data_IF_149597573539
#
_entry.id   IF_149597573539
#
_cell.length_a   1.000
_cell.length_b   1.000
_cell.length_c   1.000
_cell.angle_alpha   90.00
_cell.angle_beta   90.00
_cell.angle_gamma   90.00
#
_symmetry.space_group_name_H-M   'P 1'
#
loop_
_entity.id
_entity.type
_entity.pdbx_description
1 polymer ?
#
# COMPACT_ATOMS: atom_id res chain seq x y z
N UNK A 1 17.69 -52.65 55.07
CA UNK A 1 17.47 -53.70 53.99
C UNK A 1 16.90 -52.84 53.04
N UNK A 2 17.06 -51.60 51.92
CA UNK A 2 16.66 -51.10 50.85
C UNK A 2 15.94 -51.56 49.84
N UNK A 3 14.95 -50.91 49.84
CA UNK A 3 13.28 -51.47 49.29
C UNK A 3 14.13 -51.19 47.59
N UNK A 4 14.58 -51.97 47.01
CA UNK A 4 15.30 -51.53 45.72
C UNK A 4 14.13 -51.33 44.86
N UNK A 5 13.66 -50.01 44.34
CA UNK A 5 12.46 -49.50 43.65
C UNK A 5 12.62 -50.42 42.46
N UNK A 6 11.20 -50.92 41.92
CA UNK A 6 11.06 -52.08 41.37
C UNK A 6 9.50 -51.51 40.27
N UNK A 7 9.79 -51.44 39.04
CA UNK A 7 8.36 -51.11 38.30
C UNK A 7 7.30 -52.06 38.99
N UNK A 8 6.42 -50.73 39.04
CA UNK A 8 4.40 -51.88 39.44
C UNK A 8 4.06 -52.53 38.47
N UNK A 9 4.41 -52.63 37.10
CA UNK A 9 4.01 -53.48 36.20
C UNK A 9 4.56 -54.75 35.75
N UNK A 10 6.24 -54.70 35.72
CA UNK A 10 6.47 -55.93 35.69
C UNK A 10 7.72 -56.21 36.38
N UNK A 11 7.50 -55.37 37.80
CA UNK A 11 9.09 -55.63 38.65
C UNK A 11 10.47 -55.19 38.52
N UNK A 12 10.50 -55.09 37.12
CA UNK A 12 11.63 -54.56 36.91
C UNK A 12 12.29 -53.87 37.56
N UNK A 13 13.83 -53.98 38.02
CA UNK A 13 14.58 -52.68 38.73
C UNK A 13 15.59 -51.72 37.50
N UNK A 14 15.05 -51.76 36.58
CA UNK A 14 16.06 -50.52 36.03
C UNK A 14 15.53 -49.28 36.50
N UNK A 15 16.00 -48.40 35.63
CA UNK A 15 15.61 -46.80 35.56
C UNK A 15 14.20 -46.94 35.33
N UNK A 16 13.56 -46.07 36.36
CA UNK A 16 12.08 -45.81 36.42
C UNK A 16 11.41 -44.75 36.44
N UNK A 17 10.25 -44.22 35.97
CA UNK A 17 10.03 -42.61 35.84
C UNK A 17 9.33 -42.36 37.16
N UNK A 18 9.07 -41.14 37.53
CA UNK A 18 8.73 -40.42 39.03
C UNK A 18 7.25 -41.38 39.03
N UNK A 19 6.95 -42.30 38.40
CA UNK A 19 5.46 -43.18 38.67
C UNK A 19 5.98 -44.79 38.98
N UNK A 20 7.49 -44.98 38.88
CA UNK A 20 8.00 -46.25 39.27
C UNK A 20 7.43 -47.31 38.18
N UNK A 21 7.27 -46.68 36.80
CA UNK A 21 7.78 -47.69 35.63
C UNK A 21 8.70 -47.35 34.89
N UNK A 22 9.43 -48.77 34.66
CA UNK A 22 10.61 -48.84 33.83
C UNK A 22 10.16 -48.46 32.11
N UNK A 23 11.41 -48.02 31.25
CA UNK A 23 10.88 -47.44 30.20
C UNK A 23 10.27 -48.38 29.37
N UNK A 24 10.03 -49.77 29.14
CA UNK A 24 8.97 -50.35 28.24
C UNK A 24 7.89 -50.62 28.67
N UNK A 25 7.18 -49.67 29.64
CA UNK A 25 6.18 -49.68 30.76
C UNK A 25 5.73 -48.62 30.44
N UNK A 26 5.98 -47.75 30.69
CA UNK A 26 6.26 -46.40 30.43
C UNK A 26 5.79 -45.53 29.34
N UNK A 27 6.40 -46.16 28.15
CA UNK A 27 5.96 -46.30 26.51
C UNK A 27 5.02 -46.55 26.07
N UNK A 28 4.39 -47.77 26.71
CA UNK A 28 2.96 -48.16 26.71
C UNK A 28 2.09 -47.44 26.58
N UNK A 29 2.47 -46.45 27.39
CA UNK A 29 1.03 -45.60 28.23
C UNK A 29 1.17 -44.22 27.85
N UNK A 30 2.51 -43.56 27.87
CA UNK A 30 2.63 -42.26 27.08
C UNK A 30 3.12 -42.37 25.83
N UNK A 31 2.38 -41.53 25.06
CA UNK A 31 2.56 -41.06 23.49
C UNK A 31 3.34 -39.48 23.96
N UNK A 32 4.56 -38.91 23.46
CA UNK A 32 4.85 -37.96 23.27
C UNK A 32 4.11 -37.14 23.00
N UNK A 33 3.43 -37.25 21.26
CA UNK A 33 3.12 -36.23 20.91
C UNK A 33 1.47 -37.24 20.09
N UNK A 34 0.21 -36.70 19.14
CA UNK A 34 0.01 -36.83 18.64
C UNK A 34 -0.64 -35.95 17.38
N UNK A 35 -0.67 -36.13 16.45
CA UNK A 35 -1.06 -35.62 14.56
C UNK A 35 -2.17 -36.58 13.87
N UNK A 36 -3.23 -35.72 14.07
CA UNK A 36 -3.78 -36.52 12.51
C UNK A 36 -3.04 -36.56 11.50
N UNK A 37 -3.41 -37.33 10.88
CA UNK A 37 -2.94 -37.99 9.10
C UNK A 37 -3.51 -37.35 8.04
N UNK A 38 -4.54 -36.61 8.32
CA UNK A 38 -5.34 -35.67 7.08
C UNK A 38 -5.86 -34.30 7.92
N UNK A 39 -5.02 -33.42 7.03
CA UNK A 39 -5.26 -31.75 7.82
C UNK A 39 -6.11 -31.11 6.23
N UNK A 40 -7.68 -30.92 6.33
CA UNK A 40 -8.32 -30.38 5.47
C UNK A 40 -7.85 -28.64 5.74
N UNK A 41 -7.51 -27.76 4.55
CA UNK A 41 -7.42 -26.63 4.23
C UNK A 41 -7.72 -26.07 3.01
N UNK A 42 -8.14 -24.74 3.05
CA UNK A 42 -9.44 -24.31 2.05
C UNK A 42 -7.80 -23.28 1.13
N UNK A 43 -8.53 -22.71 -0.37
CA UNK A 43 -7.74 -22.19 -0.93
C UNK A 43 -8.75 -21.45 -1.70
N UNK A 44 -8.36 -20.34 -1.81
CA UNK A 44 -9.34 -19.16 -3.26
C UNK A 44 -8.50 -19.38 -4.92
N UNK A 45 -9.56 -20.51 -5.42
CA UNK A 45 -9.39 -20.30 -6.93
C UNK A 45 -9.31 -19.23 -7.34
N UNK A 46 -9.89 -17.62 -7.20
CA UNK A 46 -8.98 -16.62 -7.64
C UNK A 46 -8.22 -15.63 -7.39
N UNK A 47 -7.77 -15.96 -6.33
CA UNK A 47 -6.31 -15.01 -6.05
C UNK A 47 -5.62 -15.60 -5.06
N UNK A 48 -5.51 -17.36 -4.85
CA UNK A 48 -4.26 -18.19 -4.11
C UNK A 48 -4.29 -18.21 -2.80
N UNK A 49 -5.42 -17.05 -2.07
CA UNK A 49 -4.68 -17.15 -0.71
C UNK A 49 -5.47 -18.46 0.03
N UNK A 50 -4.85 -18.64 1.14
CA UNK A 50 -5.70 -19.59 2.23
C UNK A 50 -6.37 -19.49 3.46
N UNK A 51 -7.27 -20.00 3.40
CA UNK A 51 -8.19 -19.81 4.87
C UNK A 51 -7.61 -20.19 6.37
N UNK A 52 -7.08 -18.95 7.31
CA UNK A 52 -5.95 -19.20 8.16
C UNK A 52 -6.88 -18.76 9.35
N UNK A 53 -7.44 -19.65 10.29
CA UNK A 53 -8.24 -19.11 11.41
C UNK A 53 -9.34 -17.99 11.33
N UNK A 54 -10.28 -18.12 9.96
CA UNK A 54 -11.56 -17.60 9.57
C UNK A 54 -11.20 -16.58 8.85
N UNK A 55 -9.48 -16.29 8.88
CA UNK A 55 -9.19 -14.88 7.63
C UNK A 55 -8.34 -15.77 6.29
N UNK A 56 -8.12 -14.78 5.35
CA UNK A 56 -7.53 -15.16 3.80
C UNK A 56 -6.86 -14.30 3.91
N UNK A 57 -5.41 -15.28 3.68
CA UNK A 57 -4.10 -14.13 3.27
C UNK A 57 -3.04 -15.19 2.09
N UNK A 58 -2.37 -14.60 1.63
CA UNK A 58 -1.61 -15.64 0.83
C UNK A 58 -0.22 -16.07 1.77
N UNK A 59 0.61 -16.98 1.46
CA UNK A 59 1.50 -17.70 2.30
C UNK A 59 2.07 -18.92 1.29
N UNK A 60 3.17 -18.26 1.58
CA UNK A 60 4.46 -19.86 1.35
C UNK A 60 3.87 -20.99 1.69
N UNK A 61 4.47 -22.09 0.81
CA UNK A 61 3.81 -23.36 1.21
C UNK A 61 4.39 -24.37 2.53
N UNK A 62 5.67 -23.72 2.52
CA UNK A 62 6.65 -24.10 3.71
C UNK A 62 6.17 -23.37 5.05
N UNK A 63 5.91 -22.03 4.93
CA UNK A 63 4.78 -21.15 6.19
C UNK A 63 3.88 -21.99 6.51
N UNK A 64 2.60 -22.02 5.87
CA UNK A 64 1.95 -22.53 6.07
C UNK A 64 1.82 -24.07 6.50
N UNK A 65 2.60 -24.86 5.81
CA UNK A 65 2.83 -26.23 6.63
C UNK A 65 3.16 -25.91 7.81
N UNK A 66 4.18 -25.23 8.49
CA UNK A 66 4.51 -25.21 9.88
C UNK A 66 3.36 -24.54 10.34
N UNK A 67 2.65 -23.84 10.17
CA UNK A 67 1.48 -23.05 10.45
C UNK A 67 0.04 -24.35 10.64
N UNK A 68 0.02 -24.71 9.87
CA UNK A 68 -0.37 -26.65 9.85
C UNK A 68 -0.33 -27.31 11.13
N UNK A 69 1.13 -27.68 11.01
CA UNK A 69 1.46 -28.57 11.82
C UNK A 69 0.96 -27.88 13.50
N UNK A 70 1.70 -26.59 13.75
CA UNK A 70 1.59 -26.10 15.16
C UNK A 70 0.21 -26.33 15.28
N UNK A 71 -1.28 -25.77 14.89
CA UNK A 71 -2.42 -25.86 14.73
C UNK A 71 -3.41 -27.23 15.26
N UNK A 72 -2.56 -28.43 14.97
CA UNK A 72 -2.73 -29.94 14.99
C UNK A 72 -2.10 -30.56 15.60
N UNK A 73 -0.73 -29.98 16.31
CA UNK A 73 -0.11 -31.10 16.87
C UNK A 73 -0.23 -31.10 18.47
N UNK A 74 -0.37 -31.77 19.40
CA UNK A 74 -0.67 -32.02 20.98
C UNK A 74 0.79 -32.76 20.87
N UNK A 75 1.02 -32.18 21.81
CA UNK A 75 2.43 -32.35 22.76
C UNK A 75 2.16 -32.83 23.76
N UNK A 76 2.60 -34.06 24.66
CA UNK A 76 2.16 -33.96 26.21
C UNK A 76 2.73 -33.23 27.02
N UNK A 77 1.81 -32.80 28.33
CA UNK A 77 2.02 -31.69 28.53
C UNK A 77 3.45 -31.73 29.68
N UNK A 78 4.02 -32.68 29.54
CA UNK A 78 5.05 -33.17 30.65
C UNK A 78 6.25 -32.90 30.04
N UNK A 79 6.44 -33.32 28.29
CA UNK A 79 7.38 -32.84 28.08
C UNK A 79 8.66 -31.88 27.97
N UNK A 80 9.66 -32.36 27.97
CA UNK A 80 10.77 -31.16 28.23
C UNK A 80 11.23 -31.64 27.10
N UNK A 81 12.41 -30.38 26.68
CA UNK A 81 13.60 -30.18 25.48
C UNK A 81 12.92 -30.73 24.09
N UNK A 82 11.40 -30.42 23.78
CA UNK A 82 10.88 -31.02 22.38
C UNK A 82 11.72 -30.39 21.22
N UNK A 83 11.88 -31.23 20.63
CA UNK A 83 12.11 -30.51 19.18
C UNK A 83 11.19 -31.16 18.18
N UNK A 84 10.76 -30.10 16.96
CA UNK A 84 9.51 -29.99 15.85
C UNK A 84 10.45 -30.15 14.78
N UNK A 85 10.63 -31.29 13.88
CA UNK A 85 11.23 -30.90 12.70
C UNK A 85 10.22 -31.43 11.07
N UNK A 86 10.23 -31.02 10.23
CA UNK A 86 9.49 -31.26 8.93
C UNK A 86 10.26 -31.25 7.86
N UNK A 87 9.36 -32.07 6.69
CA UNK A 87 9.97 -31.81 5.49
C UNK A 87 8.55 -32.25 4.78
N UNK A 88 8.47 -31.16 3.82
CA UNK A 88 7.46 -31.10 2.88
C UNK A 88 7.72 -31.30 1.59
N UNK A 89 7.13 -32.48 0.88
CA UNK A 89 6.73 -33.12 -0.33
C UNK A 89 5.54 -32.67 -1.06
N UNK A 90 5.87 -32.27 -1.80
CA UNK A 90 4.77 -31.73 -2.76
C UNK A 90 4.02 -33.34 -3.27
N UNK A 91 2.67 -33.93 -3.82
CA UNK A 91 2.58 -34.82 -4.05
C UNK A 91 1.78 -34.18 -5.75
N UNK A 92 0.76 -33.12 -5.47
CA UNK A 92 -0.15 -32.40 -6.53
C UNK A 92 -0.31 -31.40 -6.11
N UNK A 93 -1.25 -30.39 -6.99
CA UNK A 93 -1.52 -28.92 -6.84
C UNK A 93 -2.27 -28.56 -5.46
N UNK A 94 -3.30 -30.15 -5.22
CA UNK A 94 -4.36 -30.33 -3.74
C UNK A 94 -3.43 -30.83 -2.48
N UNK A 95 -2.54 -31.63 -2.46
CA UNK A 95 -2.29 -32.50 -1.43
C UNK A 95 -0.39 -32.09 -1.53
N UNK A 96 -0.28 -31.84 -0.23
CA UNK A 96 0.95 -31.99 0.32
C UNK A 96 0.74 -33.10 1.42
N UNK A 97 2.26 -34.27 1.02
CA UNK A 97 2.67 -34.74 1.98
C UNK A 97 3.99 -33.96 2.94
N UNK A 98 3.40 -34.14 4.67
CA UNK A 98 4.72 -33.45 5.41
C UNK A 98 5.03 -35.01 6.38
N UNK A 99 6.18 -35.30 6.30
CA UNK A 99 7.31 -35.67 7.35
C UNK A 99 7.46 -34.85 8.79
N UNK A 100 7.19 -35.72 9.81
CA UNK A 100 7.26 -34.83 10.70
C UNK A 100 7.77 -35.46 11.48
N UNK A 101 8.90 -35.47 12.22
CA UNK A 101 9.64 -35.59 13.44
C UNK A 101 9.69 -34.77 15.19
N UNK A 102 9.09 -35.22 15.63
CA UNK A 102 8.97 -35.01 17.00
C UNK A 102 9.67 -35.52 17.76
N UNK A 103 10.67 -34.90 18.83
CA UNK A 103 11.27 -35.31 19.87
C UNK A 103 11.44 -35.15 21.20
N UNK A 104 11.56 -35.15 22.17
CA UNK A 104 11.50 -34.74 24.04
C UNK A 104 11.58 -35.69 24.91
N UNK A 105 11.89 -34.90 25.93
CA UNK A 105 12.28 -35.94 27.24
C UNK A 105 10.97 -35.99 28.29
N UNK A 106 10.69 -37.35 28.40
CA UNK A 106 9.46 -36.97 29.44
C UNK A 106 9.68 -37.99 30.29
N UNK A 107 9.15 -37.69 32.06
CA UNK A 107 9.98 -38.54 32.82
C UNK A 107 11.58 -39.05 32.95
N UNK A 108 12.59 -38.23 32.38
CA UNK A 108 13.86 -38.77 31.70
C UNK A 108 14.11 -39.95 30.70
N UNK A 109 12.68 -40.11 30.25
CA UNK A 109 13.13 -41.00 29.19
C UNK A 109 12.59 -40.30 27.62
N UNK A 110 13.75 -40.58 26.98
CA UNK A 110 14.02 -39.74 25.17
C UNK A 110 13.14 -40.35 24.33
N UNK A 111 11.50 -39.82 23.76
CA UNK A 111 10.75 -40.21 22.94
C UNK A 111 11.05 -39.64 21.86
N UNK A 112 10.34 -40.16 20.52
CA UNK A 112 10.93 -40.31 18.94
C UNK A 112 9.69 -40.41 18.58
N UNK A 113 8.81 -39.17 17.76
CA UNK A 113 7.49 -40.02 17.24
C UNK A 113 7.38 -39.57 15.50
N UNK A 114 7.67 -40.17 14.72
CA UNK A 114 7.17 -39.92 13.37
C UNK A 114 5.95 -39.88 12.85
N UNK A 115 5.65 -38.78 11.93
CA UNK A 115 4.37 -39.01 11.03
C UNK A 115 4.11 -38.56 9.77
N UNK A 116 3.79 -39.34 9.27
CA UNK A 116 3.01 -39.03 7.59
C UNK A 116 1.69 -38.42 7.87
N UNK A 117 1.96 -36.99 7.25
CA UNK A 117 0.33 -35.96 7.06
C UNK A 117 0.27 -35.72 5.91
N UNK A 118 -0.89 -36.24 5.99
CA UNK A 118 -1.68 -35.39 4.26
C UNK A 118 -2.27 -33.91 4.67
N UNK A 119 -1.42 -32.90 4.04
CA UNK A 119 -2.62 -31.51 4.08
C UNK A 119 -3.21 -31.39 2.39
N UNK A 120 -4.35 -31.96 2.39
CA UNK A 120 -5.56 -31.58 1.27
C UNK A 120 -6.38 -30.35 1.25
N UNK A 121 -6.27 -29.67 0.34
CA UNK A 121 -6.38 -28.44 -0.51
C UNK A 121 -7.85 -28.54 -1.07
N UNK A 122 -8.90 -28.03 -0.37
CA UNK A 122 -9.97 -27.84 -1.13
C UNK A 122 -10.11 -26.52 -1.68
N UNK A 123 -11.17 -26.25 -2.19
CA UNK A 123 -11.76 -24.64 -3.31
C UNK A 123 -12.75 -24.32 -2.33
N UNK A 124 -12.50 -22.78 -1.88
CA UNK A 124 -13.56 -22.12 -1.07
C UNK A 124 -13.11 -20.71 -1.77
N UNK A 125 -14.45 -20.08 -1.84
CA UNK A 125 -14.40 -18.67 -2.14
C UNK A 125 -13.90 -17.26 -1.24
N UNK A 126 -12.64 -17.09 -1.02
CA UNK A 126 -12.31 -15.99 0.03
C UNK A 126 -14.08 -14.55 -0.01
N UNK A 127 -13.67 -14.66 1.20
CA UNK A 127 -14.72 -13.46 1.54
C UNK A 127 -14.85 -11.80 0.65
N UNK A 128 -13.40 -11.67 0.39
CA UNK A 128 -13.26 -10.44 -0.26
C UNK A 128 -13.20 -10.50 -2.13
N UNK A 129 -13.14 -12.25 -2.58
CA UNK A 129 -13.61 -12.62 -3.92
C UNK A 129 -15.25 -12.39 -4.38
N UNK A 130 -15.65 -12.81 -3.22
CA UNK A 130 -17.23 -13.10 -3.41
C UNK A 130 -17.81 -11.64 -3.24
N UNK A 131 -17.71 -10.96 -2.15
CA UNK A 131 -17.43 -9.16 -2.09
C UNK A 131 -17.40 -8.28 -3.50
N UNK A 132 -16.15 -8.82 -4.26
CA UNK A 132 -15.96 -7.97 -5.58
C UNK A 132 -16.63 -8.63 -6.75
N UNK A 133 -17.08 -9.58 -6.63
CA UNK A 133 -17.94 -10.49 -7.50
C UNK A 133 -19.31 -9.96 -7.62
N UNK A 134 -19.65 -9.86 -6.17
CA UNK A 134 -21.12 -9.45 -5.82
C UNK A 134 -21.27 -8.20 -6.10
N UNK A 135 -20.68 -7.03 -6.46
CA UNK A 135 -20.71 -5.44 -6.79
C UNK A 135 -20.71 -4.86 -5.58
N UNK A 136 -20.27 -4.98 -4.77
CA UNK A 136 -19.98 -5.03 -2.64
C UNK A 136 -18.77 -3.60 -2.96
N UNK A 137 -19.31 -2.19 -2.45
CA UNK A 137 -17.96 -1.40 -2.00
C UNK A 137 -19.09 -0.70 -0.98
N UNK A 138 -17.64 -0.19 0.13
CA UNK A 138 -17.65 0.69 1.28
C UNK A 138 -18.01 2.39 0.75
N UNK A 139 -16.69 2.86 -0.01
CA UNK A 139 -16.86 3.88 -0.80
C UNK A 139 -16.64 4.42 -2.04
N UNK A 140 -17.11 5.36 -2.31
CA UNK A 140 -17.25 5.96 -3.45
C UNK A 140 -16.26 7.04 -3.49
N UNK A 141 -14.91 7.21 -4.45
CA UNK A 141 -14.41 7.98 -4.68
C UNK A 141 -14.62 9.05 -6.67
N UNK A 142 -14.58 10.41 -5.91
CA UNK A 142 -15.53 11.11 -7.05
C UNK A 142 -14.29 12.26 -7.46
N UNK A 143 -13.48 12.02 -8.75
CA UNK A 143 -13.13 12.57 -9.36
C UNK A 143 -13.29 14.20 -10.10
N UNK A 144 -12.92 15.40 -9.74
CA UNK A 144 -13.74 16.38 -10.37
C UNK A 144 -12.51 17.53 -10.46
N UNK A 145 -12.82 18.46 -11.20
CA UNK A 145 -12.23 19.89 -11.43
C UNK A 145 -12.80 20.65 -11.12
N UNK A 146 -12.20 21.44 -10.64
CA UNK A 146 -12.59 22.95 -10.58
C UNK A 146 -12.68 24.29 -11.52
N UNK A 147 -14.14 24.09 -12.02
CA UNK A 147 -14.68 25.13 -13.14
C UNK A 147 -14.60 25.04 -14.57
N UNK A 148 -13.84 23.43 -14.62
CA UNK A 148 -13.44 22.43 -16.05
C UNK A 148 -14.09 21.00 -16.24
N UNK A 149 -13.86 20.74 -17.16
CA UNK A 149 -13.78 19.19 -17.36
C UNK A 149 -12.27 18.71 -17.24
N UNK A 150 -11.82 18.02 -16.49
CA UNK A 150 -10.74 16.78 -16.34
C UNK A 150 -10.51 16.77 -17.74
N UNK A 151 -9.33 16.74 -18.64
CA UNK A 151 -9.13 15.52 -19.92
C UNK A 151 -8.47 14.48 -19.32
N UNK A 152 -8.43 13.73 -20.64
CA UNK A 152 -8.79 12.09 -20.34
C UNK A 152 -6.70 11.12 -20.11
N UNK A 153 -5.37 12.83 -20.23
CA UNK A 153 -4.30 12.44 -19.56
C UNK A 153 -4.78 12.90 -18.03
N UNK A 154 -5.26 13.36 -17.57
CA UNK A 154 -5.62 14.12 -15.99
C UNK A 154 -6.32 13.00 -15.27
N UNK A 155 -7.13 12.82 -16.18
CA UNK A 155 -7.56 11.52 -15.26
C UNK A 155 -6.47 10.13 -15.24
N UNK A 156 -6.23 9.75 -16.48
CA UNK A 156 -5.40 8.70 -16.37
C UNK A 156 -4.34 9.11 -15.45
N UNK A 157 -3.27 10.42 -15.33
CA UNK A 157 -2.40 10.66 -14.54
C UNK A 157 -2.55 10.20 -12.62
N UNK A 158 -3.94 10.73 -12.59
CA UNK A 158 -4.63 10.52 -11.08
C UNK A 158 -5.44 9.10 -10.44
N UNK A 159 -5.51 8.49 -12.07
CA UNK A 159 -5.79 7.17 -11.52
C UNK A 159 -4.29 6.18 -11.65
N UNK A 160 -3.42 7.06 -11.97
CA UNK A 160 -2.06 6.10 -11.85
C UNK A 160 -1.80 6.15 -10.60
N UNK A 161 -1.81 7.03 -9.70
CA UNK A 161 -1.28 7.00 -8.23
C UNK A 161 -2.14 6.14 -7.28
N UNK A 162 -3.38 5.63 -8.09
CA UNK A 162 -4.16 4.23 -7.34
C UNK A 162 -3.74 3.70 -7.65
N UNK A 163 -3.02 3.16 -8.76
CA UNK A 163 -1.89 1.50 -9.12
C UNK A 163 -0.74 1.85 -7.98
N UNK A 164 -0.24 3.07 -8.10
CA UNK A 164 0.94 2.94 -7.45
C UNK A 164 0.42 2.89 -5.76
N UNK A 165 -0.25 3.72 -5.49
CA UNK A 165 -0.87 2.92 -4.00
C UNK A 165 -0.97 1.60 -3.61
N UNK A 166 -1.25 1.20 -4.59
CA UNK A 166 -1.76 -0.58 -4.55
C UNK A 166 -0.51 -1.31 -4.35
N UNK A 167 0.09 -1.01 -5.04
CA UNK A 167 1.44 -1.49 -5.46
C UNK A 167 2.66 -1.68 -4.04
N UNK A 168 2.57 -0.35 -3.64
CA UNK A 168 3.36 0.01 -2.50
C UNK A 168 2.78 -0.29 -1.25
N UNK A 169 1.61 -1.19 -1.41
CA UNK A 169 1.06 -1.43 0.59
C UNK A 169 1.04 -2.41 0.25
N UNK A 170 0.82 -3.32 1.85
CA UNK A 170 0.67 -4.71 1.57
C UNK A 170 -0.43 -5.07 1.61
N UNK A 171 -0.85 -6.56 0.89
CA UNK A 171 -2.14 -7.07 0.05
C UNK A 171 -3.04 -6.77 1.64
N UNK A 172 -3.97 -6.12 1.16
CA UNK A 172 -5.53 -5.97 1.88
C UNK A 172 -6.33 -6.39 0.83
N UNK A 173 -6.88 -7.92 1.06
CA UNK A 173 -7.88 -8.58 -0.09
C UNK A 173 -8.93 -7.28 0.20
N UNK A 174 -9.33 -6.67 0.76
CA UNK A 174 -10.58 -5.72 1.14
C UNK A 174 -9.90 -4.48 0.04
N UNK A 175 -8.95 -4.25 -0.30
CA UNK A 175 -8.48 -3.01 -1.42
C UNK A 175 -8.48 -3.53 -3.37
N UNK A 176 -9.95 -3.42 -3.48
CA UNK A 176 -10.18 -3.91 -4.55
C UNK A 176 -11.42 -2.28 -5.71
N UNK A 177 -10.97 -2.58 -6.27
CA UNK A 177 -12.00 -1.52 -7.12
C UNK A 177 -13.25 -2.12 -7.80
N UNK A 178 -13.86 -1.75 -7.27
CA UNK A 178 -15.58 -2.89 -7.86
C UNK A 178 -16.26 -2.26 -8.87
N UNK A 179 -15.82 -0.95 -9.36
CA UNK A 179 -16.47 -0.40 -11.09
C UNK A 179 -15.56 0.71 -10.76
N UNK A 180 -15.17 1.44 -12.10
CA UNK A 180 -15.11 2.65 -12.18
C UNK A 180 -15.41 3.37 -13.47
N UNK A 181 -15.67 4.81 -13.70
CA UNK A 181 -16.28 5.51 -15.31
C UNK A 181 -16.19 6.38 -14.94
N UNK A 182 -16.55 6.77 -16.62
CA UNK A 182 -16.33 8.37 -16.41
C UNK A 182 -17.98 8.84 -16.39
N UNK A 183 -18.16 9.86 -15.87
CA UNK A 183 -19.82 10.23 -14.84
C UNK A 183 -19.96 11.67 -15.76
N UNK A 184 -21.26 12.53 -15.70
CA UNK A 184 -21.29 13.97 -16.29
C UNK A 184 -20.37 14.81 -15.19
N UNK A 185 -19.45 15.14 -15.36
CA UNK A 185 -18.76 15.85 -14.65
C UNK A 185 -17.54 15.65 -14.01
N UNK A 186 -16.83 13.99 -14.32
CA UNK A 186 -16.02 13.83 -14.31
C UNK A 186 -15.94 12.61 -14.13
N UNK A 187 -15.11 11.67 -12.96
CA UNK A 187 -15.13 10.18 -12.93
C UNK A 187 -15.26 9.28 -11.44
N UNK A 188 -15.65 8.38 -11.64
CA UNK A 188 -16.42 7.77 -10.23
C UNK A 188 -15.39 6.82 -9.90
N UNK A 189 -14.90 6.15 -9.27
CA UNK A 189 -14.62 4.74 -8.55
C UNK A 189 -15.39 3.77 -7.19
N UNK A 190 -16.01 2.71 -7.73
CA UNK A 190 -16.85 2.14 -6.26
C UNK A 190 -15.65 1.05 -5.63
N UNK A 191 -15.17 1.83 -4.44
CA UNK A 191 -13.72 0.86 -3.55
C UNK A 191 -14.44 -0.30 -2.64
N UNK A 192 -13.50 -1.30 -2.72
CA UNK A 192 -14.38 -2.23 -1.45
C UNK A 192 -13.99 -1.86 -0.20
N UNK A 193 -13.26 -0.80 0.26
CA UNK A 193 -12.63 0.14 1.72
C UNK A 193 -13.23 1.15 1.65
N UNK A 194 -13.20 2.23 2.54
CA UNK A 194 -12.97 2.92 3.20
C UNK A 194 -11.69 3.34 3.59
N UNK A 195 -10.69 3.01 3.83
CA UNK A 195 -9.29 3.23 4.23
C UNK A 195 -8.79 3.77 2.93
N UNK A 196 -8.81 2.70 1.89
CA UNK A 196 -8.37 2.62 0.27
C UNK A 196 -8.99 4.29 -0.04
N UNK A 197 -10.32 4.10 0.42
CA UNK A 197 -10.73 5.58 -0.46
C UNK A 197 -9.99 6.95 0.48
N UNK A 198 -9.76 7.15 1.55
CA UNK A 198 -9.24 8.54 2.05
C UNK A 198 -7.79 8.37 2.47
N UNK A 199 -6.93 7.55 2.07
CA UNK A 199 -5.48 7.20 1.51
C UNK A 199 -5.44 8.02 0.21
N UNK A 200 -5.99 7.53 -0.38
CA UNK A 200 -6.17 7.74 -2.08
C UNK A 200 -6.26 9.26 -2.23
N UNK A 201 -7.39 9.68 -1.56
CA UNK A 201 -8.03 11.19 -1.30
C UNK A 201 -6.29 12.34 -0.69
N UNK A 202 -5.80 11.45 0.14
CA UNK A 202 -4.91 12.15 0.81
C UNK A 202 -3.48 12.00 -0.60
N UNK A 203 -3.32 11.34 -1.00
CA UNK A 203 -2.07 11.28 -2.22
C UNK A 203 -2.79 11.97 -3.17
N UNK A 204 -3.57 12.20 -3.72
CA UNK A 204 -4.59 13.37 -4.60
C UNK A 204 -4.09 14.74 -3.97
N UNK A 205 -4.55 15.30 -3.12
CA UNK A 205 -4.46 16.50 -2.48
C UNK A 205 -2.92 16.86 -1.98
N UNK A 206 -2.25 15.49 -2.06
CA UNK A 206 -0.37 15.94 -1.83
C UNK A 206 0.26 16.16 -3.08
N UNK A 207 0.07 15.63 -3.75
CA UNK A 207 0.55 15.54 -5.19
C UNK A 207 -0.22 16.93 -5.94
N UNK A 208 -1.17 16.89 -6.23
CA UNK A 208 -1.81 17.77 -7.16
C UNK A 208 -2.83 19.13 -6.58
N UNK A 209 -2.35 19.31 -5.23
CA UNK A 209 -3.48 20.10 -4.44
C UNK A 209 -5.20 20.08 -4.74
N UNK A 210 -5.69 20.90 -4.38
CA UNK A 210 -7.14 20.69 -4.40
C UNK A 210 -8.24 20.38 -3.07
N UNK A 211 -9.28 20.22 -3.04
CA UNK A 211 -10.12 19.91 -1.51
C UNK A 211 -10.78 18.62 -2.21
N UNK A 212 -10.93 17.90 -0.66
CA UNK A 212 -11.44 16.85 -0.54
C UNK A 212 -12.77 17.18 0.24
N UNK A 213 -14.06 16.85 -0.27
CA UNK A 213 -14.87 16.48 0.78
C UNK A 213 -15.44 15.57 0.73
N UNK A 214 -15.77 14.48 2.37
CA UNK A 214 -16.54 13.90 2.72
C UNK A 214 -17.84 13.61 3.34
N UNK A 215 -18.20 12.62 3.00
CA UNK A 215 -19.91 12.45 3.45
C UNK A 215 -20.16 11.03 3.71
N UNK A 216 -20.78 10.68 3.77
CA UNK A 216 -21.54 9.13 4.98
C UNK A 216 -22.82 8.88 4.98
N UNK A 217 -23.16 8.17 4.50
CA UNK A 217 -24.45 7.47 4.03
C UNK A 217 -25.00 6.49 5.11
N UNK A 218 -26.19 6.53 5.71
CA UNK A 218 -26.37 5.25 6.36
C UNK A 218 -26.87 4.18 5.52
N UNK A 219 -26.94 3.52 4.69
CA UNK A 219 -27.03 2.01 3.52
C UNK A 219 -27.97 0.98 4.77
N UNK A 220 -27.70 1.01 5.72
CA UNK A 220 -28.33 0.04 6.46
C UNK A 220 -28.05 -0.33 7.84
N UNK A 221 -28.86 -1.55 8.85
CA UNK A 221 -28.28 -1.92 10.13
C UNK A 221 -27.76 -3.31 10.32
N UNK A 222 -26.95 -3.83 11.01
CA UNK A 222 -26.61 -5.03 11.11
C UNK A 222 -25.98 -5.13 12.46
N UNK A 223 -26.86 -6.06 13.53
CA UNK A 223 -26.55 -6.20 14.65
C UNK A 223 -26.53 -4.91 15.59
N UNK A 224 -27.13 -3.74 15.22
CA UNK A 224 -27.47 -2.67 16.05
C UNK A 224 -26.63 -1.18 15.58
N UNK A 225 -25.59 -1.73 14.89
CA UNK A 225 -24.23 -1.20 13.95
C UNK A 225 -24.88 -0.18 12.85
N UNK A 226 -25.27 0.98 12.42
CA UNK A 226 -25.24 1.74 11.61
C UNK A 226 -24.17 1.02 9.90
N UNK A 227 -24.39 0.29 9.40
CA UNK A 227 -23.44 0.51 7.60
C UNK A 227 -23.70 1.05 7.46
N UNK A 228 -22.29 2.24 7.10
CA UNK A 228 -22.47 3.15 6.15
C UNK A 228 -21.55 3.42 4.79
N UNK A 229 -22.21 3.88 4.05
CA UNK A 229 -20.99 4.21 2.78
C UNK A 229 -20.48 5.52 2.79
N UNK A 230 -19.26 5.72 2.26
CA UNK A 230 -18.70 6.97 2.50
C UNK A 230 -18.16 7.56 0.87
N UNK A 231 -18.56 8.60 1.01
CA UNK A 231 -18.09 9.53 -0.89
C UNK A 231 -17.23 10.52 -0.57
N UNK A 232 -15.88 10.24 -1.05
CA UNK A 232 -14.82 11.06 -1.04
C UNK A 232 -14.97 12.02 -2.61
N UNK A 233 -14.95 13.12 -2.27
CA UNK A 233 -15.80 14.03 -3.65
C UNK A 233 -14.21 15.01 -3.38
N UNK A 234 -13.11 14.63 -4.83
CA UNK A 234 -11.81 15.12 -5.02
C UNK A 234 -12.44 16.01 -5.79
N UNK A 235 -11.26 17.49 -5.88
CA UNK A 235 -11.53 18.83 -7.05
C UNK A 235 -10.15 19.49 -7.03
N UNK A 236 -9.55 19.04 -8.18
CA UNK A 236 -8.26 19.48 -8.69
C UNK A 236 -8.19 20.48 -9.29
N UNK A 237 -7.97 21.19 -8.44
CA UNK A 237 -7.39 22.89 -9.52
C UNK A 237 -7.46 22.52 -10.88
N UNK A 238 -6.80 23.64 -11.95
CA UNK A 238 -6.75 23.84 -13.24
C UNK A 238 -5.27 24.47 -12.93
N UNK A 239 -4.94 24.17 -12.44
CA UNK A 239 -3.47 24.93 -12.44
C UNK A 239 -2.37 23.49 -11.50
N UNK A 240 -1.37 23.68 -11.66
CA UNK A 240 0.00 23.28 -10.78
C UNK A 240 0.86 23.91 -10.73
N UNK A 241 1.79 22.98 -9.13
CA UNK A 241 2.99 23.47 -9.26
C UNK A 241 4.30 23.57 -10.22
N UNK A 242 4.77 24.62 -10.36
CA UNK A 242 5.52 25.28 -11.31
C UNK A 242 4.62 26.49 -11.90
N UNK A 243 3.51 26.34 -12.25
CA UNK A 243 2.52 27.08 -13.35
C UNK A 243 2.55 28.40 -12.98
N UNK A 244 2.70 29.08 -13.40
CA UNK A 244 2.14 31.04 -13.38
C UNK A 244 1.13 31.50 -13.77
N UNK A 245 0.07 32.14 -12.17
CA UNK A 245 -1.17 32.68 -12.39
C UNK A 245 -1.27 33.85 -12.42
N UNK A 246 -2.35 34.47 -12.85
CA UNK A 246 -2.63 35.65 -12.54
C UNK A 246 -3.74 35.73 -11.47
N UNK A 247 -2.96 36.47 -10.21
CA UNK A 247 -3.66 36.99 -9.10
C UNK A 247 -3.88 37.92 -8.64
N UNK A 248 -5.46 38.97 -8.61
CA UNK A 248 -5.54 40.37 -8.14
C UNK A 248 -4.30 41.13 -9.00
N UNK A 249 -4.13 40.94 -10.32
CA UNK A 249 -3.13 42.08 -10.95
C UNK A 249 -1.60 41.58 -10.73
N UNK A 250 -1.16 40.52 -10.02
CA UNK A 250 -0.28 40.60 -10.04
C UNK A 250 0.08 38.54 -10.76
N UNK A 251 0.95 38.68 -11.35
CA UNK A 251 1.59 36.92 -11.49
C UNK A 251 2.49 36.62 -10.24
N UNK A 252 2.28 35.58 -10.51
CA UNK A 252 2.72 34.20 -9.19
C UNK A 252 2.97 32.93 -9.76
N UNK A 253 3.95 32.46 -9.56
CA UNK A 253 4.31 30.94 -9.43
C UNK A 253 3.62 30.10 -8.08
N UNK A 254 3.16 29.16 -8.81
CA UNK A 254 2.75 27.84 -8.13
C UNK A 254 3.92 27.25 -7.18
N UNK A 255 3.97 27.62 -6.01
CA UNK A 255 5.03 26.52 -5.37
C UNK A 255 5.17 25.97 -4.84
N UNK A 256 4.06 25.56 -4.03
CA UNK A 256 3.67 24.06 -3.48
C UNK A 256 2.50 24.17 -2.80
N UNK A 257 1.90 22.55 -2.65
CA UNK A 257 1.02 22.83 -1.46
C UNK A 257 0.34 23.07 -0.42
N UNK A 258 -0.48 23.88 0.40
CA UNK A 258 -1.18 23.24 1.55
C UNK A 258 -2.15 23.10 1.56
N UNK A 259 -3.28 22.83 3.05
CA UNK A 259 -4.47 22.46 3.33
C UNK A 259 -5.48 23.24 2.72
N UNK A 260 -5.22 24.75 3.07
CA UNK A 260 -6.32 26.00 2.56
C UNK A 260 -5.68 26.33 1.29
N UNK A 261 -4.93 25.96 0.52
CA UNK A 261 -4.35 26.67 -0.65
C UNK A 261 -3.11 26.39 -1.07
N UNK A 262 -2.47 26.88 -2.05
CA UNK A 262 -1.30 26.86 -2.73
C UNK A 262 -0.61 27.63 -2.07
N UNK A 263 0.85 27.58 -2.00
CA UNK A 263 1.91 28.71 -1.52
C UNK A 263 2.51 29.32 -2.97
N UNK A 264 2.42 30.34 -2.91
CA UNK A 264 2.71 31.12 -4.38
C UNK A 264 3.75 32.09 -4.07
N UNK A 265 4.60 32.49 -5.21
CA UNK A 265 5.63 32.78 -5.11
C UNK A 265 5.48 33.93 -6.13
N UNK A 266 5.93 35.49 -6.20
CA UNK A 266 5.66 36.47 -6.81
C UNK A 266 6.37 36.84 -8.03
N UNK A 267 7.05 37.12 -9.24
CA UNK A 267 8.00 36.73 -10.39
C UNK A 267 8.30 37.85 -10.40
N UNK A 268 8.08 38.96 -9.64
CA UNK A 268 9.18 39.99 -10.20
C UNK A 268 9.78 40.39 -9.19
N UNK A 269 9.92 39.96 -7.80
CA UNK A 269 10.66 40.03 -6.26
C UNK A 269 10.41 38.95 -5.52
N UNK A 270 11.23 38.48 -4.95
CA UNK A 270 11.05 37.09 -3.99
C UNK A 270 10.09 38.09 -2.57
N UNK A 271 8.96 37.21 -2.76
CA UNK A 271 7.54 37.25 -2.09
C UNK A 271 6.98 36.19 -1.99
N UNK A 272 6.83 35.33 -1.04
CA UNK A 272 5.84 34.43 -0.64
C UNK A 272 4.73 34.36 0.04
N UNK A 273 3.77 34.09 -0.32
CA UNK A 273 2.62 33.90 0.37
C UNK A 273 1.36 32.81 0.30
N UNK A 274 0.64 32.91 0.79
CA UNK A 274 -0.72 31.68 1.01
C UNK A 274 -1.70 32.35 0.34
N UNK A 275 -2.00 31.76 -1.03
CA UNK A 275 -3.53 31.48 -1.23
C UNK A 275 -4.64 31.16 -0.95
N UNK A 276 -5.69 31.14 -0.61
CA UNK A 276 -6.98 30.15 -0.26
C UNK A 276 -7.53 29.66 -1.36
N UNK A 277 -7.75 28.52 -1.33
CA UNK A 277 -8.82 28.08 -2.67
C UNK A 277 -10.02 28.81 -3.00
N UNK A 278 -10.30 29.62 -2.05
CA UNK A 278 -11.53 30.52 -2.36
C UNK A 278 -10.82 31.94 -3.46
N UNK A 279 -9.64 32.18 -2.68
CA UNK A 279 -9.19 33.27 -4.10
C UNK A 279 -8.70 33.39 -5.13
N UNK A 280 -8.05 31.49 -4.76
CA UNK A 280 -7.34 31.04 -6.46
C UNK A 280 -8.56 30.72 -7.58
N UNK A 281 -9.59 31.10 -7.37
CA UNK A 281 -11.07 30.83 -7.78
C UNK A 281 -11.28 32.03 -8.85
N UNK A 282 -10.50 33.10 -8.43
CA UNK A 282 -10.08 33.96 -9.67
C UNK A 282 -9.00 34.06 -10.00
N UNK A 283 -8.20 32.60 -9.98
CA UNK A 283 -6.83 32.65 -10.41
C UNK A 283 -6.92 32.61 -11.69
N UNK A 284 -5.95 33.03 -12.80
CA UNK A 284 -6.13 32.24 -14.24
C UNK A 284 -4.65 31.99 -14.98
N UNK A 285 -4.34 30.93 -15.11
CA UNK A 285 -3.81 30.24 -15.67
C UNK A 285 -2.75 31.38 -16.80
N UNK A 286 -1.68 31.95 -16.69
CA UNK A 286 -0.57 32.80 -17.81
C UNK A 286 0.35 32.11 -18.73
N UNK A 287 0.92 31.04 -17.88
CA UNK A 287 1.92 30.40 -18.74
C UNK A 287 1.85 29.10 -17.90
N UNK A 288 1.90 27.79 -18.10
CA UNK A 288 1.72 26.29 -17.94
C UNK A 288 2.95 25.80 -17.52
N UNK A 289 3.13 24.96 -17.14
CA UNK A 289 4.75 24.33 -16.86
C UNK A 289 5.65 23.43 -18.06
N UNK A 290 4.01 23.10 -19.05
CA UNK A 290 4.31 22.30 -19.96
C UNK A 290 4.53 23.68 -21.58
N UNK A 291 4.31 24.72 -21.34
CA UNK A 291 5.22 25.65 -22.07
C UNK A 291 5.81 26.70 -21.73
N UNK A 292 6.75 26.42 -20.45
CA UNK A 292 7.90 26.39 -20.03
C UNK A 292 8.94 25.50 -20.52
N UNK A 293 9.93 26.80 -21.12
CA UNK A 293 11.42 26.29 -21.36
C UNK A 293 12.68 26.44 -20.67
N UNK A 294 13.14 25.00 -20.82
CA UNK A 294 14.99 25.37 -20.26
C UNK A 294 15.73 25.88 -21.55
N UNK A 295 16.23 26.81 -21.19
CA UNK A 295 17.27 27.24 -22.02
C UNK A 295 18.18 27.02 -21.85
N UNK A 296 19.25 27.48 -22.56
CA UNK A 296 20.99 27.80 -22.31
C UNK A 296 21.14 29.59 -22.04
N UNK A 297 21.86 29.92 -21.61
CA UNK A 297 22.66 30.92 -21.41
C UNK A 297 23.62 31.42 -22.35
N UNK A 298 23.55 32.33 -23.31
CA UNK A 298 24.57 32.77 -24.63
C UNK A 298 25.60 33.89 -23.72
N UNK A 299 24.63 34.96 -23.09
CA UNK A 299 25.53 35.81 -22.44
C UNK A 299 25.11 36.44 -21.27
N UNK A 300 25.65 36.86 -19.94
CA UNK A 300 24.55 37.22 -18.66
C UNK A 300 25.46 38.24 -18.16
N UNK A 301 24.90 39.20 -17.87
CA UNK A 301 25.43 40.37 -16.99
C UNK A 301 24.71 40.56 -15.50
N UNK A 302 24.64 41.27 -15.02
CA UNK A 302 24.58 41.59 -13.76
C UNK A 302 23.09 41.56 -12.99
N UNK A 303 22.08 41.95 -14.40
CA UNK A 303 20.75 41.67 -14.58
C UNK A 303 19.75 41.28 -15.42
N UNK A 304 20.31 40.42 -16.19
CA UNK A 304 19.65 40.34 -17.34
C UNK A 304 20.62 38.91 -18.35
N UNK A 305 20.13 38.19 -18.77
CA UNK A 305 20.38 37.22 -19.60
C UNK A 305 20.38 37.06 -21.06
N UNK A 306 21.10 36.95 -22.08
CA UNK A 306 20.73 36.53 -23.47
C UNK A 306 20.43 35.39 -23.83
N UNK A 307 19.31 34.93 -23.91
CA UNK A 307 19.38 33.53 -24.69
C UNK A 307 18.55 33.37 -25.87
N UNK A 308 18.40 31.98 -26.69
CA UNK A 308 17.70 31.57 -27.85
C UNK A 308 16.12 31.10 -27.42
N UNK A 309 15.38 32.30 -28.36
CA UNK A 309 14.55 32.11 -28.13
C UNK A 309 13.81 30.37 -28.60
N UNK A 310 13.06 29.47 -28.21
CA UNK A 310 12.44 28.05 -28.72
C UNK A 310 11.42 28.18 -29.67
N UNK A 311 10.89 29.13 -29.97
CA UNK A 311 9.55 29.26 -31.07
C UNK A 311 10.58 29.47 -32.40
N UNK A 312 11.73 30.54 -31.99
CA UNK A 312 12.56 31.04 -33.60
C UNK A 312 13.62 31.04 -34.04
N UNK A 313 14.41 30.60 -32.68
CA UNK A 313 15.40 30.82 -32.71
C UNK A 313 16.45 31.77 -32.55
N UNK A 314 15.37 32.82 -32.36
CA UNK A 314 16.63 34.05 -31.95
C UNK A 314 17.05 34.56 -30.90
N UNK A 315 17.91 35.78 -30.75
CA UNK A 315 18.57 35.97 -29.77
C UNK A 315 17.49 36.91 -28.93
N UNK A 316 17.46 36.30 -27.40
CA UNK A 316 16.11 37.30 -26.79
C UNK A 316 16.79 38.00 -25.27
N UNK A 317 16.76 38.63 -24.85
CA UNK A 317 17.34 39.00 -23.67
C UNK A 317 16.18 39.22 -22.35
N UNK A 318 15.91 37.92 -21.73
CA UNK A 318 15.38 38.23 -20.85
C UNK A 318 15.99 38.58 -19.74
N UNK A 319 15.42 39.71 -18.06
CA UNK A 319 15.86 40.21 -16.82
C UNK A 319 15.94 38.59 -16.07
N UNK A 320 17.26 38.58 -15.21
CA UNK A 320 17.10 37.35 -14.64
C UNK A 320 16.28 37.28 -13.40
N UNK A 321 15.73 36.04 -12.78
CA UNK A 321 14.69 35.76 -11.43
C UNK A 321 15.99 36.18 -10.68
N UNK A 322 15.03 36.61 -9.22
CA UNK A 322 15.62 37.25 -7.86
C UNK A 322 16.56 36.06 -7.67
N UNK A 323 16.51 34.71 -7.90
CA UNK A 323 16.96 33.95 -7.46
C UNK A 323 17.44 33.07 -8.33
N UNK A 324 18.23 34.18 -9.32
CA UNK A 324 19.31 33.47 -10.42
C UNK A 324 20.81 33.12 -10.02
N UNK A 325 21.14 31.30 -10.08
CA UNK A 325 22.38 31.04 -9.77
C UNK A 325 23.29 31.59 -10.93
N UNK A 326 24.25 32.34 -10.65
CA UNK A 326 25.30 32.58 -11.29
C UNK A 326 25.90 31.71 -12.05
N UNK A 327 25.95 30.21 -11.20
CA UNK A 327 26.43 29.24 -11.91
C UNK A 327 25.95 28.52 -12.96
N UNK A 328 25.14 28.55 -12.51
CA UNK A 328 24.11 28.04 -13.56
C UNK A 328 23.95 28.48 -15.22
N UNK A 329 24.11 27.47 -15.97
CA UNK A 329 24.59 27.75 -17.53
C UNK A 329 23.24 27.36 -18.31
N UNK A 330 22.07 27.49 -17.42
CA UNK A 330 20.48 27.39 -17.92
C UNK A 330 19.99 28.35 -17.35
N UNK A 331 18.62 28.67 -17.70
CA UNK A 331 17.51 29.58 -17.66
C UNK A 331 16.29 28.41 -17.94
N UNK A 332 15.15 28.37 -16.94
CA UNK A 332 13.83 28.25 -17.26
C UNK A 332 13.12 29.38 -17.71
N UNK A 333 12.41 29.73 -18.81
CA UNK A 333 11.80 30.33 -19.65
C UNK A 333 10.50 30.44 -19.97
N UNK A 334 9.46 31.06 -19.47
CA UNK A 334 8.19 31.32 -20.27
C UNK A 334 7.38 32.57 -21.51
N UNK A 335 6.60 31.73 -21.91
CA UNK A 335 5.86 33.13 -23.10
C UNK A 335 4.91 33.86 -21.88
N UNK A 336 4.87 35.37 -21.58
CA UNK A 336 3.92 35.78 -21.32
C UNK A 336 3.87 37.08 -21.55
N UNK A 337 2.61 37.67 -21.60
CA UNK A 337 2.07 38.88 -22.34
C UNK A 337 3.03 39.34 -23.58
N UNK A 338 3.18 38.63 -24.26
CA UNK A 338 4.13 38.16 -25.47
C UNK A 338 5.46 38.63 -25.81
N UNK A 339 6.14 38.32 -24.54
CA UNK A 339 7.74 38.40 -24.03
C UNK A 339 7.63 36.86 -23.49
N UNK A 340 9.31 36.55 -24.06
CA UNK A 340 10.11 35.82 -23.08
C UNK A 340 10.29 36.33 -21.67
N UNK A 341 10.04 35.72 -20.66
CA UNK A 341 10.31 36.36 -19.09
C UNK A 341 10.98 34.89 -18.42
N UNK A 342 12.19 34.96 -17.73
CA UNK A 342 12.90 34.20 -16.95
C UNK A 342 12.35 34.12 -15.70
N UNK A 343 11.68 32.77 -15.31
CA UNK A 343 11.20 32.38 -14.45
C UNK A 343 11.72 32.05 -12.60
N UNK A 344 11.31 32.03 -11.71
CA UNK A 344 12.44 32.09 -10.52
C UNK A 344 11.87 30.37 -9.98
N UNK A 345 13.07 29.89 -9.15
CA UNK A 345 12.61 28.42 -8.86
C UNK A 345 13.66 27.92 -9.63
N UNK A 346 13.99 27.43 -10.76
CA UNK A 346 14.76 27.06 -11.80
C UNK A 346 16.15 26.49 -10.42
N UNK A 347 16.01 25.65 -9.96
CA UNK A 347 17.60 24.58 -9.75
C UNK A 347 18.55 23.67 -10.90
N UNK A 348 19.76 23.78 -10.42
CA UNK A 348 20.70 22.84 -11.35
C UNK A 348 20.19 21.40 -11.82
N UNK A 349 19.78 20.84 -10.66
CA UNK A 349 18.50 19.69 -11.25
C UNK A 349 17.30 19.31 -11.37
N UNK A 350 17.03 20.20 -12.02
CA UNK A 350 15.83 20.36 -13.03
C UNK A 350 16.47 19.94 -14.30
N UNK A 351 17.72 20.28 -14.66
CA UNK A 351 18.21 20.10 -16.29
C UNK A 351 18.95 18.61 -16.20
N UNK A 352 18.28 17.55 -15.46
CA UNK A 352 18.63 15.97 -15.59
C UNK A 352 17.50 15.47 -16.30
#
# INVERSE_FOLDING_TARGET
MSKDAFCIVCGDTTTLSSNRLCEVCFRKRVNLSKMPKVIQQFRCPKCECYEIRGRWSKMEHETLADLRIRDNLEIDDRADDVNVDFALQVIDDRTNRVHLDVSGMIDNFFFEDSYEVLIQTSNAICTPCTRKDGAYFEAIVQLRSAGRKLSESELRELRATLDEMLGGMEADPMFFITKEGIVTGGWDLQLGSKSMARSWGRILTKKFGGTIKETSTVVGMRDGIEITRLTVSYRKPAYAVGDVVKLNNDLWLIDSWQKDGPIIRRLKFFQRSGATWRDMEKARIICSTSEQHIVDIMNRDSSAAEVMSPQDYTMTTVALPYDDDIKSTKLRIGYIHDVWVALPGFTAEDAI
#
